data_IF_457534607843
#
_entry.id   IF_457534607843
#
_cell.length_a   1.000
_cell.length_b   1.000
_cell.length_c   1.000
_cell.angle_alpha   90.00
_cell.angle_beta   90.00
_cell.angle_gamma   90.00
#
_symmetry.space_group_name_H-M   'P 1'
#
loop_
_entity.id
_entity.type
_entity.pdbx_description
1 polymer ?
#
# COMPACT_ATOMS: atom_id res chain seq x y z
N UNK A 1 29.36 -13.72 -5.22
CA UNK A 1 28.64 -12.57 -4.74
C UNK A 1 27.39 -13.39 -4.06
N UNK A 2 27.05 -12.88 -2.76
CA UNK A 2 25.80 -14.13 -2.56
C UNK A 2 24.74 -13.01 -2.94
N UNK A 3 23.87 -13.53 -3.46
CA UNK A 3 22.53 -12.85 -4.16
C UNK A 3 21.33 -12.80 -2.86
N UNK A 4 21.46 -11.27 -2.98
CA UNK A 4 20.03 -11.13 -2.04
C UNK A 4 18.81 -11.51 -2.04
N UNK A 5 18.27 -12.15 -1.13
CA UNK A 5 17.15 -12.83 -1.77
C UNK A 5 16.18 -11.60 -2.30
N UNK A 6 15.25 -11.74 -3.13
CA UNK A 6 13.87 -11.03 -3.64
C UNK A 6 13.29 -10.47 -2.85
N UNK A 7 12.82 -8.87 -2.63
CA UNK A 7 11.91 -9.11 -1.92
C UNK A 7 10.89 -8.64 -2.50
N UNK A 8 9.65 -9.77 -1.26
CA UNK A 8 8.13 -9.63 -2.03
C UNK A 8 7.17 -8.86 -0.85
N UNK A 9 7.19 -7.70 -1.41
CA UNK A 9 6.18 -6.89 -0.28
C UNK A 9 4.48 -7.41 -0.86
N UNK A 10 3.75 -7.44 -0.14
CA UNK A 10 2.01 -8.00 -0.30
C UNK A 10 1.27 -6.75 0.78
N UNK A 11 0.61 -6.17 0.05
CA UNK A 11 0.45 -5.20 0.98
C UNK A 11 -1.55 -5.31 0.10
N UNK A 12 -2.30 -5.71 1.42
CA UNK A 12 -3.97 -6.11 1.38
C UNK A 12 -4.35 -5.14 2.18
N UNK A 13 -5.96 -4.40 1.08
CA UNK A 13 -6.45 -3.15 1.96
C UNK A 13 -8.04 -3.53 1.54
N UNK A 14 -8.64 -3.54 2.72
CA UNK A 14 -9.78 -3.85 3.05
C UNK A 14 -10.64 -2.82 2.42
N UNK A 15 -12.10 -2.94 2.00
CA UNK A 15 -13.16 -1.69 1.73
C UNK A 15 -13.79 -1.21 3.24
N UNK A 16 -14.53 -0.39 2.67
CA UNK A 16 -15.04 0.06 3.84
C UNK A 16 -16.09 -0.62 4.91
N UNK A 17 -15.53 -0.15 6.19
CA UNK A 17 -16.69 -1.11 6.88
C UNK A 17 -16.05 -2.33 7.39
N UNK A 18 -14.64 -3.07 6.56
CA UNK A 18 -14.15 -4.03 7.10
C UNK A 18 -13.19 -3.94 8.23
N UNK A 19 -13.10 -5.10 9.04
CA UNK A 19 -11.89 -5.10 9.45
C UNK A 19 -11.75 -6.60 10.07
N UNK A 20 -9.95 -6.95 10.64
CA UNK A 20 -10.16 -8.57 10.82
C UNK A 20 -11.11 -9.53 11.08
N UNK A 21 -12.40 -8.84 12.00
CA UNK A 21 -13.46 -9.84 12.29
C UNK A 21 -14.99 -9.80 11.27
N UNK A 22 -14.58 -9.12 10.39
CA UNK A 22 -15.58 -8.82 9.15
C UNK A 22 -16.05 -7.78 9.01
N UNK A 23 -17.39 -7.54 9.19
CA UNK A 23 -18.21 -6.38 9.03
C UNK A 23 -18.54 -5.53 9.84
N UNK A 24 -17.77 -4.25 9.92
CA UNK A 24 -18.07 -3.79 11.74
C UNK A 24 -19.27 -3.39 12.11
N UNK A 25 -20.31 -3.54 10.68
CA UNK A 25 -21.55 -2.72 11.30
C UNK A 25 -22.27 -4.06 12.12
N UNK A 26 -21.70 -5.68 11.87
CA UNK A 26 -22.86 -6.52 12.55
C UNK A 26 -21.86 -7.95 13.47
N UNK A 27 -20.34 -7.38 13.43
CA UNK A 27 -19.48 -8.07 14.35
C UNK A 27 -19.16 -9.22 14.57
N UNK A 28 -20.32 -10.07 14.28
CA UNK A 28 -20.31 -11.35 13.99
C UNK A 28 -20.52 -11.82 12.49
N UNK A 29 -19.27 -11.20 11.25
CA UNK A 29 -19.56 -11.29 9.94
C UNK A 29 -18.30 -12.58 9.86
N UNK A 30 -18.23 -12.61 8.70
CA UNK A 30 -17.40 -13.47 7.75
C UNK A 30 -16.40 -12.39 7.58
N UNK A 31 -14.78 -12.93 7.64
CA UNK A 31 -14.11 -12.11 6.76
C UNK A 31 -14.28 -11.68 5.80
N UNK A 32 -13.32 -10.43 5.34
CA UNK A 32 -13.20 -10.16 4.38
C UNK A 32 -12.35 -11.00 3.34
N UNK A 33 -12.53 -10.69 1.79
CA UNK A 33 -11.88 -11.99 1.28
C UNK A 33 -10.31 -11.55 1.65
N UNK A 34 -10.17 -10.07 1.11
CA UNK A 34 -9.09 -9.30 1.31
C UNK A 34 -8.10 -9.94 2.57
N UNK A 35 -9.01 -10.28 4.24
CA UNK A 35 -8.35 -10.39 5.24
C UNK A 35 -7.93 -12.01 4.81
N UNK A 36 -8.38 -12.54 4.66
CA UNK A 36 -8.25 -14.40 4.61
C UNK A 36 -7.47 -14.25 3.17
N UNK A 37 -7.04 -13.68 2.09
CA UNK A 37 -5.83 -13.38 1.58
C UNK A 37 -4.79 -13.16 2.23
N UNK A 38 -4.83 -12.12 3.25
CA UNK A 38 -3.71 -11.59 4.07
C UNK A 38 -3.39 -12.34 4.84
N UNK A 39 -4.24 -13.32 5.53
CA UNK A 39 -3.63 -14.16 6.53
C UNK A 39 -3.30 -15.70 6.07
N UNK A 40 -3.20 -15.64 4.82
CA UNK A 40 -2.69 -16.84 4.20
C UNK A 40 -1.12 -16.62 3.55
N UNK A 41 -0.70 -15.12 3.57
CA UNK A 41 0.29 -14.92 2.63
C UNK A 41 1.33 -15.21 4.00
N UNK A 42 2.38 -16.13 3.69
CA UNK A 42 3.54 -16.91 4.32
C UNK A 42 4.61 -15.79 4.53
N UNK A 43 4.92 -14.71 5.54
CA UNK A 43 5.92 -14.16 6.21
C UNK A 43 7.41 -14.56 6.28
N UNK A 44 8.44 -14.74 6.02
CA UNK A 44 9.49 -14.42 6.28
C UNK A 44 10.41 -14.84 4.87
N UNK A 45 11.65 -15.70 4.95
CA UNK A 45 12.83 -15.91 3.79
C UNK A 45 12.27 -17.79 3.64
N UNK A 46 11.94 -17.69 2.57
CA UNK A 46 11.69 -19.00 2.07
C UNK A 46 12.70 -19.11 0.46
N UNK A 47 12.37 -20.24 -0.26
CA UNK A 47 12.86 -20.68 -1.65
C UNK A 47 11.45 -21.02 -2.24
N UNK A 48 11.51 -20.52 -3.57
CA UNK A 48 10.56 -20.70 -4.55
C UNK A 48 11.28 -20.54 -6.10
N UNK A 49 10.95 -20.96 -6.56
CA UNK A 49 11.49 -21.67 -8.12
C UNK A 49 13.14 -21.47 -8.33
N UNK A 50 13.62 -21.70 -7.63
CA UNK A 50 14.91 -22.18 -6.95
C UNK A 50 15.41 -20.31 -7.02
N UNK A 51 14.73 -19.41 -5.71
CA UNK A 51 15.31 -18.41 -5.88
C UNK A 51 14.94 -18.08 -4.42
N UNK A 52 15.80 -17.15 -3.35
CA UNK A 52 15.55 -17.36 -2.36
C UNK A 52 14.63 -15.53 -2.51
N UNK A 53 13.25 -15.57 -1.69
CA UNK A 53 12.68 -14.56 -1.55
C UNK A 53 12.56 -14.29 -0.08
N UNK A 54 12.32 -13.17 0.14
CA UNK A 54 11.59 -12.44 1.69
C UNK A 54 11.09 -11.85 1.37
N UNK A 55 9.57 -12.54 1.60
CA UNK A 55 8.70 -12.00 1.84
C UNK A 55 8.00 -11.06 2.83
N UNK A 56 7.01 -10.37 2.84
CA UNK A 56 6.38 -9.10 3.92
C UNK A 56 5.28 -8.84 4.04
N UNK A 57 4.06 -8.99 4.67
CA UNK A 57 3.23 -8.50 4.53
C UNK A 57 2.06 -7.09 5.24
N UNK A 58 1.86 -6.91 4.97
CA UNK A 58 1.34 -5.86 4.78
C UNK A 58 -0.54 -5.67 5.30
N UNK A 59 -1.24 -5.48 5.72
CA UNK A 59 -3.02 -5.23 6.08
C UNK A 59 -3.14 -4.00 6.68
N UNK A 60 -4.49 -3.31 5.76
CA UNK A 60 -4.90 -2.12 6.44
C UNK A 60 -6.34 -2.48 6.43
N UNK A 61 -6.84 -2.53 7.33
CA UNK A 61 -8.75 -1.87 7.49
C UNK A 61 -9.40 -1.37 6.69
N UNK A 62 -10.95 -1.43 6.37
CA UNK A 62 -11.22 0.06 5.91
C UNK A 62 -11.42 0.88 7.18
N UNK A 63 -11.51 2.48 5.86
CA UNK A 63 -11.54 3.46 6.56
C UNK A 63 -12.65 4.27 7.07
N UNK A 64 -13.45 3.91 8.12
CA UNK A 64 -14.68 4.07 8.14
C UNK A 64 -15.54 4.45 10.12
N UNK A 65 -14.27 4.36 10.62
CA UNK A 65 -14.68 4.14 12.09
C UNK A 65 -15.98 5.26 12.98
N UNK A 66 -16.20 6.13 12.14
CA UNK A 66 -17.00 7.34 12.80
C UNK A 66 -18.25 7.56 12.49
N UNK A 67 -18.88 6.95 12.27
CA UNK A 67 -20.55 6.79 11.71
C UNK A 67 -21.15 5.36 11.88
N UNK A 68 -22.41 5.83 12.46
CA UNK A 68 -23.53 4.54 12.70
C UNK A 68 -23.68 4.43 11.35
N UNK A 69 -23.94 3.00 10.65
CA UNK A 69 -24.09 2.69 9.15
C UNK A 69 -25.62 3.15 9.28
N UNK A 70 -26.37 4.10 8.84
CA UNK A 70 -27.39 4.82 8.42
C UNK A 70 -28.25 3.75 7.38
N UNK A 71 -28.94 3.62 7.15
CA UNK A 71 -29.57 2.49 6.21
C UNK A 71 -29.67 2.88 4.48
N UNK A 72 -28.51 3.76 4.34
CA UNK A 72 -27.98 4.15 2.87
C UNK A 72 -26.86 3.71 2.65
N UNK A 73 -27.12 2.68 1.57
CA UNK A 73 -26.00 2.38 0.69
C UNK A 73 -25.36 3.76 -0.44
N UNK A 74 -26.15 4.69 -0.29
CA UNK A 74 -25.49 5.76 -0.66
C UNK A 74 -24.51 6.92 0.54
N UNK A 75 -24.08 6.44 1.69
CA UNK A 75 -23.73 7.10 3.26
C UNK A 75 -22.74 6.54 3.35
N UNK A 76 -22.27 5.46 2.25
CA UNK A 76 -20.69 4.76 2.25
C UNK A 76 -19.77 5.68 2.04
N UNK A 77 -19.86 7.12 1.26
CA UNK A 77 -18.94 7.87 1.06
C UNK A 77 -18.33 8.99 1.35
N UNK A 78 -18.65 8.92 3.02
CA UNK A 78 -18.45 9.69 3.71
C UNK A 78 -17.31 9.98 4.53
N UNK A 79 -16.45 9.21 3.98
CA UNK A 79 -14.82 9.41 4.34
C UNK A 79 -14.57 10.75 3.99
N UNK A 80 -13.62 11.14 4.52
CA UNK A 80 -13.07 12.74 4.14
C UNK A 80 -11.85 12.48 3.61
N UNK A 81 -11.83 13.22 1.91
CA UNK A 81 -10.72 13.19 1.48
C UNK A 81 -9.51 13.39 2.14
N UNK A 82 -9.56 14.17 3.07
CA UNK A 82 -8.26 14.00 3.85
C UNK A 82 -7.71 12.23 4.24
N UNK A 83 -8.67 11.55 4.50
CA UNK A 83 -8.77 10.55 5.27
C UNK A 83 -8.18 9.47 4.45
N UNK A 84 -8.50 9.14 3.06
CA UNK A 84 -8.18 8.79 1.95
C UNK A 84 -6.69 9.02 1.88
N UNK A 85 -6.46 10.23 1.11
CA UNK A 85 -4.97 10.79 1.60
C UNK A 85 -4.06 9.87 2.22
N UNK A 86 -4.79 10.38 3.67
CA UNK A 86 -3.68 9.57 4.53
C UNK A 86 -3.58 8.44 4.75
N UNK A 87 -4.50 7.51 3.91
CA UNK A 87 -4.29 5.87 3.82
C UNK A 87 -3.19 5.62 2.65
N UNK A 88 -3.56 5.95 1.64
CA UNK A 88 -2.70 6.30 0.26
C UNK A 88 -1.29 6.77 0.61
N UNK A 89 -1.11 7.76 1.60
CA UNK A 89 0.22 8.06 1.78
C UNK A 89 0.99 6.91 3.11
N UNK A 90 -0.26 6.54 3.64
CA UNK A 90 0.79 5.41 4.87
C UNK A 90 1.03 4.04 3.77
N UNK A 91 0.38 3.88 2.83
CA UNK A 91 0.19 2.60 2.05
C UNK A 91 1.68 2.77 1.44
N UNK A 92 1.90 3.88 0.58
CA UNK A 92 2.81 3.91 -0.12
C UNK A 92 4.18 4.23 0.67
N UNK A 93 4.17 4.99 1.38
CA UNK A 93 5.38 5.26 2.59
C UNK A 93 5.80 3.71 2.71
N UNK A 94 4.85 2.76 3.27
CA UNK A 94 5.83 1.44 3.90
C UNK A 94 5.93 0.65 3.19
N UNK A 95 5.45 1.30 1.61
CA UNK A 95 5.72 0.30 0.47
C UNK A 95 7.11 0.82 0.04
N UNK A 96 7.67 1.73 0.16
CA UNK A 96 9.02 2.82 -0.31
C UNK A 96 10.13 1.86 0.94
N UNK A 97 9.34 2.07 2.28
CA UNK A 97 10.39 1.44 3.02
C UNK A 97 10.73 0.18 2.92
N UNK A 98 10.20 -0.60 2.57
CA UNK A 98 10.31 -2.12 2.06
C UNK A 98 11.01 -2.44 0.67
N UNK A 99 10.72 -2.05 -0.20
CA UNK A 99 11.51 -1.77 -1.72
C UNK A 99 12.87 -1.15 -1.91
N UNK A 100 13.51 -2.14 -1.88
CA UNK A 100 15.14 -1.83 -2.48
C UNK A 100 15.81 -1.73 -3.37
N UNK A 101 15.54 -3.31 -4.26
CA UNK A 101 15.74 -3.41 -5.43
C UNK A 101 15.01 -3.10 -6.50
N UNK A 102 15.32 -3.21 -7.94
CA UNK A 102 14.18 -3.13 -8.88
C UNK A 102 13.65 -4.81 -9.44
N UNK A 103 14.47 -5.32 -8.71
CA UNK A 103 14.05 -7.39 -8.86
C UNK A 103 13.17 -7.31 -7.88
N UNK A 104 12.12 -6.58 -6.67
CA UNK A 104 11.98 -6.45 -6.08
C UNK A 104 10.22 -6.73 -6.23
N UNK A 105 9.26 -6.81 -6.03
CA UNK A 105 7.81 -7.37 -6.24
C UNK A 105 6.93 -6.49 -5.61
N UNK A 106 6.23 -5.84 -5.26
CA UNK A 106 4.86 -5.37 -4.85
C UNK A 106 3.71 -6.17 -5.18
N UNK A 107 3.30 -6.67 -4.50
CA UNK A 107 1.75 -7.91 -4.25
C UNK A 107 0.36 -6.67 -3.80
N UNK A 108 -0.39 -6.19 -4.75
CA UNK A 108 -1.57 -5.47 -4.16
C UNK A 108 -2.61 -6.40 -4.35
N UNK A 109 -3.14 -6.40 -3.30
CA UNK A 109 -4.67 -6.92 -3.03
C UNK A 109 -5.87 -6.13 -2.35
N UNK A 110 -6.61 -5.34 -2.92
CA UNK A 110 -8.01 -4.41 -2.53
C UNK A 110 -9.32 -4.71 -2.79
N UNK A 111 -10.19 -4.51 -2.05
CA UNK A 111 -11.38 -4.66 -2.38
C UNK A 111 -12.17 -2.80 -2.06
N UNK A 112 -13.13 -3.01 -3.12
CA UNK A 112 -14.10 -1.72 -2.79
C UNK A 112 -13.48 -0.62 -2.78
N UNK A 113 -13.30 0.37 -1.48
CA UNK A 113 -12.62 1.62 -1.85
C UNK A 113 -11.05 1.21 -1.59
N UNK A 114 -10.90 -0.14 -0.62
CA UNK A 114 -9.48 -0.67 -0.77
C UNK A 114 -8.20 -0.75 -2.48
N UNK A 115 -9.57 -0.85 -2.87
CA UNK A 115 -9.05 -0.88 -4.29
C UNK A 115 -8.72 0.09 -5.01
N UNK A 116 -9.75 0.78 -5.14
CA UNK A 116 -8.79 2.53 -5.33
C UNK A 116 -8.10 3.37 -4.37
N UNK A 117 -8.04 2.77 -3.72
CA UNK A 117 -6.43 3.14 -2.97
C UNK A 117 -5.44 2.70 -3.76
N UNK A 118 -5.65 1.15 -3.75
CA UNK A 118 -4.40 0.28 -4.33
C UNK A 118 -4.23 0.80 -5.89
N UNK A 119 -4.74 1.07 -6.37
CA UNK A 119 -5.02 2.13 -7.88
C UNK A 119 -3.75 3.36 -7.76
N UNK A 120 -4.35 3.95 -6.42
CA UNK A 120 -3.95 5.46 -6.87
C UNK A 120 -2.12 4.94 -6.43
N UNK A 121 -2.26 3.97 -5.17
CA UNK A 121 -0.16 3.80 -4.50
C UNK A 121 0.12 2.95 -5.91
N UNK A 122 -0.11 2.33 -6.89
CA UNK A 122 0.46 1.62 -8.00
C UNK A 122 0.57 2.85 -9.12
N UNK A 123 -0.38 3.98 -9.91
CA UNK A 123 -0.02 5.03 -9.93
C UNK A 123 1.14 5.88 -9.51
N UNK A 124 0.96 6.06 -8.13
CA UNK A 124 2.47 6.73 -8.03
C UNK A 124 3.75 5.91 -8.38
N UNK A 125 3.64 4.31 -7.87
CA UNK A 125 4.87 3.66 -8.19
C UNK A 125 4.94 3.95 -9.73
N UNK A 126 4.45 3.31 -10.45
CA UNK A 126 4.45 3.87 -12.49
C UNK A 126 4.94 5.27 -12.84
N UNK A 127 3.94 6.46 -12.03
CA UNK A 127 4.39 7.59 -12.58
C UNK A 127 5.86 8.26 -11.86
N UNK A 128 6.28 7.50 -10.63
CA UNK A 128 7.83 7.39 -10.44
C UNK A 128 8.76 6.91 -11.00
N UNK A 129 8.04 5.48 -11.41
CA UNK A 129 9.29 4.32 -12.35
C UNK A 129 9.80 4.60 -13.61
N UNK A 130 8.28 5.08 -14.49
CA UNK A 130 8.69 5.44 -15.76
C UNK A 130 9.31 6.40 -16.22
N UNK A 131 9.52 7.88 -15.48
CA UNK A 131 9.63 9.14 -16.11
C UNK A 131 11.36 8.59 -16.16
N UNK A 132 11.72 8.45 -17.26
CA UNK A 132 13.43 8.27 -17.81
C UNK A 132 13.78 9.57 -17.89
N UNK A 133 13.35 10.50 -17.13
CA UNK A 133 14.09 12.13 -17.84
C UNK A 133 14.43 12.41 -16.68
N UNK A 134 14.21 12.40 -15.39
CA UNK A 134 14.56 12.97 -14.47
C UNK A 134 15.79 13.27 -13.87
N UNK A 135 16.54 14.46 -13.57
CA UNK A 135 18.11 14.14 -12.81
C UNK A 135 17.66 14.37 -11.25
N UNK A 136 18.15 13.77 -10.73
CA UNK A 136 18.28 13.92 -9.05
C UNK A 136 17.55 15.43 -8.26
N UNK A 137 17.69 16.34 -8.94
CA UNK A 137 16.79 17.66 -9.02
C UNK A 137 15.72 17.60 -8.69
N UNK A 138 15.09 17.26 -10.22
CA UNK A 138 13.69 17.26 -10.52
C UNK A 138 13.01 16.21 -9.48
N UNK A 139 13.49 14.87 -9.40
CA UNK A 139 12.73 13.92 -8.83
C UNK A 139 12.49 14.46 -6.93
N UNK A 140 13.57 15.27 -6.49
CA UNK A 140 13.78 15.59 -5.43
C UNK A 140 12.39 16.71 -5.09
N UNK A 141 12.41 17.48 -6.50
CA UNK A 141 11.27 18.74 -6.51
C UNK A 141 10.29 17.78 -6.76
N UNK A 142 9.54 17.20 -7.29
CA UNK A 142 8.84 16.50 -7.44
C UNK A 142 7.86 15.73 -6.42
N UNK A 143 8.87 14.98 -5.86
CA UNK A 143 8.57 14.19 -4.33
C UNK A 143 8.15 14.78 -3.42
N UNK A 144 9.12 16.60 -3.53
CA UNK A 144 8.04 17.86 -2.22
C UNK A 144 7.05 17.94 -2.85
N UNK A 145 6.64 17.77 -4.23
CA UNK A 145 5.13 18.62 -4.68
C UNK A 145 4.10 17.78 -4.50
N UNK A 146 4.70 16.14 -4.28
CA UNK A 146 3.47 15.48 -4.14
C UNK A 146 2.83 15.35 -2.35
N UNK A 147 2.06 15.07 -1.97
CA UNK A 147 1.06 15.51 -0.52
C UNK A 147 1.59 14.78 0.23
N UNK A 148 1.88 13.62 -0.07
CA UNK A 148 1.97 12.70 1.15
C UNK A 148 3.55 12.55 1.49
N UNK A 149 4.37 13.37 0.90
CA UNK A 149 6.16 14.23 0.98
C UNK A 149 6.78 15.64 1.81
N UNK A 150 5.36 16.03 1.29
CA UNK A 150 5.77 17.77 1.01
C UNK A 150 5.74 18.08 3.25
N UNK A 151 5.26 17.20 3.60
CA UNK A 151 5.36 17.42 5.07
C UNK A 151 5.97 16.56 6.47
N UNK A 152 6.53 15.62 5.71
CA UNK A 152 7.77 14.51 6.28
C UNK A 152 8.88 13.80 5.59
N UNK A 153 10.26 14.83 6.20
CA UNK A 153 11.33 14.23 5.81
C UNK A 153 12.11 12.94 5.82
N UNK A 154 11.24 12.06 6.41
CA UNK A 154 11.53 10.05 6.58
C UNK A 154 10.51 9.74 5.36
N UNK A 155 9.37 10.05 5.16
CA UNK A 155 8.62 9.78 3.64
C UNK A 155 9.53 10.25 2.51
N UNK A 156 9.77 11.30 2.29
CA UNK A 156 10.35 11.74 1.55
C UNK A 156 12.11 10.92 0.69
N UNK A 157 12.72 10.94 2.16
CA UNK A 157 14.12 10.15 2.11
C UNK A 157 13.84 8.38 1.70
N UNK A 158 12.71 8.07 1.86
CA UNK A 158 12.03 6.37 1.36
C UNK A 158 12.21 6.60 -0.09
N UNK A 159 10.95 7.28 0.06
CA UNK A 159 10.78 7.33 -1.83
C UNK A 159 11.78 7.91 -2.56
N UNK A 160 12.67 8.73 -1.89
CA UNK A 160 14.09 8.58 -2.94
C UNK A 160 15.35 7.80 -3.32
N UNK A 161 14.85 6.38 -2.28
CA UNK A 161 15.12 4.93 -2.67
C UNK A 161 14.92 4.36 -3.62
N UNK A 162 13.58 4.68 -3.96
CA UNK A 162 12.77 4.07 -5.48
C UNK A 162 13.58 4.60 -6.92
N UNK A 163 14.15 5.95 -6.69
CA UNK A 163 14.55 6.60 -7.67
C UNK A 163 16.00 6.09 -8.25
N UNK A 164 16.74 5.44 -7.14
CA UNK A 164 18.29 5.25 -7.28
C UNK A 164 18.07 4.09 -8.12
N UNK A 165 16.78 3.24 -8.54
CA UNK A 165 16.85 1.96 -8.94
C UNK A 165 16.21 2.23 -10.39
N UNK A 166 15.89 3.65 -10.87
CA UNK A 166 15.04 3.95 -12.49
C UNK A 166 16.30 4.39 -13.38
#
# INVERSE_FOLDING_TARGET
>A
MAYNPVKRVVVCVDGTWYDPNGLVVRREGNNSNIYRIYTTVKEGTFVQDNRAIKQVAYYESGVGFDKQPLDNFNDSITTSQEALDNQVNRIFTFCCQQLSESTDELWLYGFSRGAYVLRVVADLFHQLTTIRTWDEHEYQHKISLLPPFRASPQKAQSALKVFRYM
#
